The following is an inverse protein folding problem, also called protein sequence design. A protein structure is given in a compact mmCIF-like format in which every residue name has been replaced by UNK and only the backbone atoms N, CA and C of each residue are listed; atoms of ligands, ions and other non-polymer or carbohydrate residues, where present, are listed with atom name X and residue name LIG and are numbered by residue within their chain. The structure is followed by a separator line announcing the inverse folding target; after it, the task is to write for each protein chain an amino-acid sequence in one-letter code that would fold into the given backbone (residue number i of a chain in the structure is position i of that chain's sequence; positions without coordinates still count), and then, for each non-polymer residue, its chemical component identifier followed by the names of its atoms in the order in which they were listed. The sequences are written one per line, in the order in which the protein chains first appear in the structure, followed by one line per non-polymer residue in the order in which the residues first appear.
data_IF_111551030749
#
_entry.id   IF_111551030749
#
_cell.length_a   1.000
_cell.length_b   1.000
_cell.length_c   1.000
_cell.angle_alpha   90.00
_cell.angle_beta   90.00
_cell.angle_gamma   90.00
#
_symmetry.space_group_name_H-M   'P 1'
#
loop_
_entity.id
_entity.type
_entity.pdbx_description
1 polymer ?
#
# COMPACT_ATOMS: atom_id res chain seq x y z
N UNK A 1 0.03 -5.43 9.38
CA UNK A 1 -1.22 -6.01 8.49
C UNK A 1 -2.01 -5.41 7.40
N UNK A 2 -2.18 -6.28 6.66
CA UNK A 2 -2.86 -5.11 5.40
C UNK A 2 -4.69 -4.61 5.26
N UNK A 3 -4.97 -5.05 5.68
CA UNK A 3 -6.62 -4.81 6.12
C UNK A 3 -6.82 -4.68 7.92
N UNK A 4 -7.63 -3.94 8.09
CA UNK A 4 -8.30 -4.22 9.73
C UNK A 4 -10.03 -4.78 9.35
N UNK A 5 -9.34 -6.11 9.74
CA UNK A 5 -10.43 -7.21 10.28
C UNK A 5 -10.50 -7.79 12.33
N UNK A 6 -11.69 -6.98 12.91
CA UNK A 6 -11.56 -6.99 14.01
C UNK A 6 -12.64 -8.00 14.21
N UNK A 7 -12.97 -8.47 15.44
CA UNK A 7 -13.35 -9.22 16.09
C UNK A 7 -14.80 -8.94 16.44
N UNK A 8 -15.40 -7.68 16.02
CA UNK A 8 -16.75 -7.15 16.03
C UNK A 8 -17.25 -7.69 14.18
N UNK A 9 -16.51 -7.48 13.52
CA UNK A 9 -16.91 -7.73 11.87
C UNK A 9 -17.03 -9.25 11.84
N UNK A 10 -16.28 -9.99 12.79
CA UNK A 10 -16.16 -11.77 12.58
C UNK A 10 -17.43 -11.91 13.26
N UNK A 11 -17.43 -11.57 14.19
CA UNK A 11 -18.98 -11.63 15.19
C UNK A 11 -20.43 -11.28 14.25
N UNK A 12 -20.26 -9.75 13.65
CA UNK A 12 -21.22 -9.87 12.89
C UNK A 12 -21.84 -11.05 11.93
N UNK A 13 -20.68 -11.41 11.37
CA UNK A 13 -20.97 -12.71 10.40
C UNK A 13 -21.23 -13.90 10.61
N UNK A 14 -21.35 -14.10 12.21
CA UNK A 14 -22.07 -15.00 12.77
C UNK A 14 -23.06 -16.13 12.13
N UNK A 15 -23.94 -17.21 11.81
CA UNK A 15 -23.00 -18.20 11.97
C UNK A 15 -21.35 -18.69 11.14
N UNK A 16 -21.85 -17.99 9.57
CA UNK A 16 -21.27 -17.88 8.43
C UNK A 16 -19.71 -17.56 8.89
N UNK A 17 -19.21 -16.62 9.49
CA UNK A 17 -18.19 -15.93 10.21
C UNK A 17 -17.35 -15.67 8.60
N UNK A 18 -16.05 -15.70 8.63
CA UNK A 18 -15.38 -14.94 7.29
C UNK A 18 -15.67 -15.29 6.01
N UNK A 19 -15.60 -16.75 6.15
CA UNK A 19 -15.41 -17.87 4.56
C UNK A 19 -16.24 -17.33 3.43
N UNK A 20 -17.68 -17.24 4.09
CA UNK A 20 -18.38 -16.80 3.05
C UNK A 20 -18.74 -15.42 2.32
N UNK A 21 -19.43 -14.72 2.56
CA UNK A 21 -19.42 -13.18 1.86
C UNK A 21 -17.83 -12.66 1.83
N UNK A 22 -17.16 -11.79 2.93
CA UNK A 22 -16.06 -11.50 2.66
C UNK A 22 -15.05 -12.12 1.81
N UNK A 23 -14.93 -13.53 1.69
CA UNK A 23 -13.93 -14.29 1.33
C UNK A 23 -14.04 -14.44 -0.36
N UNK A 24 -15.27 -14.52 -0.40
CA UNK A 24 -15.93 -14.85 -2.13
C UNK A 24 -15.76 -13.48 -2.44
N UNK A 25 -16.06 -12.30 -2.25
CA UNK A 25 -16.12 -10.97 -2.52
C UNK A 25 -14.60 -10.24 -2.92
N UNK A 26 -13.73 -10.56 -2.18
CA UNK A 26 -12.65 -10.60 -1.87
C UNK A 26 -11.43 -10.99 -3.54
N UNK A 27 -12.03 -12.32 -3.52
CA UNK A 27 -11.59 -13.39 -4.37
C UNK A 27 -11.71 -12.96 -5.94
N UNK A 28 -13.08 -12.92 -5.77
CA UNK A 28 -13.89 -11.76 -7.39
C UNK A 28 -13.18 -10.60 -7.70
N UNK A 29 -12.96 -9.99 -6.72
CA UNK A 29 -12.47 -8.66 -7.12
C UNK A 29 -10.84 -8.58 -6.82
N UNK A 30 -10.35 -9.40 -6.46
CA UNK A 30 -8.45 -9.43 -6.85
C UNK A 30 -8.90 -10.71 -8.27
N UNK A 31 -9.64 -10.96 -8.59
CA UNK A 31 -9.48 -11.56 -10.25
C UNK A 31 -9.57 -10.44 -11.03
N UNK A 32 -10.75 -9.75 -10.81
CA UNK A 32 -10.84 -8.65 -11.59
C UNK A 32 -9.88 -7.72 -11.30
N UNK A 33 -9.04 -7.57 -10.76
CA UNK A 33 -8.20 -6.42 -10.96
C UNK A 33 -6.60 -6.93 -11.49
N UNK A 34 -6.50 -8.50 -11.39
CA UNK A 34 -5.57 -8.87 -12.10
C UNK A 34 -5.74 -9.45 -13.20
N UNK A 35 -7.12 -9.33 -14.34
CA UNK A 35 -7.55 -9.75 -15.55
C UNK A 35 -6.81 -8.19 -16.57
N UNK A 36 -6.87 -7.07 -16.10
CA UNK A 36 -6.22 -5.61 -16.52
C UNK A 36 -5.75 -5.08 -15.64
N UNK A 37 -4.59 -5.64 -14.83
CA UNK A 37 -3.54 -5.07 -14.55
C UNK A 37 -2.74 -3.51 -15.05
N UNK A 38 -2.82 -2.99 -16.41
CA UNK A 38 -2.00 -2.19 -16.89
C UNK A 38 -2.56 -1.14 -16.97
N UNK A 39 -4.32 -1.11 -17.22
CA UNK A 39 -4.93 -0.05 -16.55
C UNK A 39 -4.51 0.34 -15.55
N UNK A 40 -4.72 0.02 -14.62
CA UNK A 40 -4.67 0.31 -13.14
C UNK A 40 -2.79 0.62 -12.44
N UNK A 41 -1.88 0.09 -13.29
CA UNK A 41 -0.62 0.40 -13.17
C UNK A 41 -0.38 1.97 -13.86
N UNK A 42 -1.02 1.97 -15.18
CA UNK A 42 -0.82 3.28 -15.80
C UNK A 42 -1.29 4.29 -15.13
N UNK A 43 -2.65 4.35 -14.32
CA UNK A 43 -3.07 5.19 -13.78
C UNK A 43 -2.59 5.64 -12.05
N UNK A 44 -1.88 4.38 -11.85
CA UNK A 44 -0.93 4.68 -10.54
C UNK A 44 -0.16 5.28 -11.14
N UNK A 45 0.80 5.10 -11.67
CA UNK A 45 1.89 5.96 -12.31
C UNK A 45 1.84 6.94 -12.30
N UNK A 46 0.79 7.67 -13.42
CA UNK A 46 0.27 8.94 -13.21
C UNK A 46 0.08 10.00 -11.96
N UNK A 47 -0.42 9.33 -11.19
CA UNK A 47 -0.83 9.46 -9.68
C UNK A 47 0.62 9.74 -8.95
N UNK A 48 1.30 9.09 -9.36
CA UNK A 48 2.66 9.25 -8.34
C UNK A 48 3.78 9.76 -8.90
N UNK A 49 3.70 10.55 -10.40
CA UNK A 49 4.42 10.86 -11.27
C UNK A 49 4.01 12.50 -10.74
N UNK A 50 2.76 12.62 -10.42
CA UNK A 50 1.70 14.03 -10.54
C UNK A 50 2.32 14.43 -9.25
N UNK A 51 3.25 15.74 -9.25
CA UNK A 51 3.91 16.54 -8.09
C UNK A 51 2.09 17.66 -8.05
N UNK A 52 1.49 17.54 -8.10
CA UNK A 52 0.22 18.15 -7.85
C UNK A 52 -0.91 17.80 -6.40
N UNK A 53 0.16 16.42 -6.10
CA UNK A 53 -0.76 15.83 -5.10
C UNK A 53 0.37 15.85 -3.92
N UNK A 54 1.65 16.77 -3.63
CA UNK A 54 1.60 16.77 -2.81
C UNK A 54 2.25 15.71 -1.84
N UNK A 55 3.17 14.65 -1.86
CA UNK A 55 3.47 13.79 -1.16
C UNK A 55 4.52 14.81 -0.11
N UNK A 56 5.23 15.77 -0.72
CA UNK A 56 6.44 16.49 0.26
C UNK A 56 5.58 16.73 1.33
N UNK A 57 3.97 17.67 1.01
CA UNK A 57 3.56 18.32 2.25
C UNK A 57 2.80 17.20 2.96
N UNK A 58 2.73 16.11 2.28
CA UNK A 58 2.06 15.04 2.85
C UNK A 58 2.75 14.26 4.69
N UNK A 59 4.36 14.27 3.68
CA UNK A 59 5.58 14.14 4.83
C UNK A 59 5.49 14.69 5.99
N UNK A 60 5.65 16.18 5.64
CA UNK A 60 5.89 16.82 6.36
C UNK A 60 4.93 17.25 7.24
N UNK A 61 3.78 16.95 7.11
CA UNK A 61 2.40 16.74 7.84
C UNK A 61 2.89 15.28 8.75
N UNK A 62 3.13 14.42 8.50
CA UNK A 62 3.13 13.22 8.81
C UNK A 62 4.72 13.50 10.23
N UNK A 63 5.36 14.47 9.26
CA UNK A 63 6.43 14.26 10.16
C UNK A 63 6.43 15.05 11.49
N UNK A 64 5.20 16.21 10.99
CA UNK A 64 4.49 17.39 12.68
C UNK A 64 3.59 16.28 13.23
N UNK A 65 3.34 15.45 13.21
CA UNK A 65 2.24 14.49 13.79
C UNK A 65 3.08 13.66 15.11
N UNK A 66 3.92 12.97 13.66
CA UNK A 66 5.34 11.90 14.46
C UNK A 66 6.49 12.66 15.75
N UNK A 67 6.06 14.12 16.16
CA UNK A 67 7.05 14.66 17.45
C UNK A 67 8.37 14.44 16.91
N UNK A 68 9.20 13.92 16.14
CA UNK A 68 10.42 13.69 15.88
C UNK A 68 10.72 14.91 14.88
N UNK A 69 11.66 15.87 15.18
CA UNK A 69 12.10 16.98 14.43
C UNK A 69 13.27 16.53 13.80
N UNK A 70 13.81 16.84 12.49
CA UNK A 70 14.97 17.64 12.24
C UNK A 70 15.68 16.03 11.35
N UNK A 71 15.91 15.73 10.49
CA UNK A 71 17.26 15.57 8.97
C UNK A 71 16.80 16.05 7.82
N UNK A 72 17.79 17.11 7.06
CA UNK A 72 17.47 17.70 6.05
C UNK A 72 17.11 16.71 4.70
N UNK A 73 15.99 16.94 4.12
CA UNK A 73 16.01 16.15 3.50
C UNK A 73 16.01 16.64 1.93
N UNK A 74 17.02 15.26 1.43
CA UNK A 74 17.96 15.59 0.45
C UNK A 74 17.19 15.39 -0.65
N UNK A 75 17.07 16.13 -1.29
CA UNK A 75 15.55 16.19 -2.81
C UNK A 75 15.67 15.43 -3.86
N UNK A 76 17.06 14.30 -3.69
CA UNK A 76 17.32 13.21 -4.42
C UNK A 76 17.00 11.73 -4.09
N UNK A 77 16.59 12.00 -2.75
CA UNK A 77 16.32 10.77 -2.39
C UNK A 77 14.35 10.76 -2.17
N UNK A 78 13.90 12.07 -2.92
CA UNK A 78 12.16 12.42 -2.96
C UNK A 78 11.89 11.09 -3.98
N UNK A 79 12.67 10.83 -5.48
CA UNK A 79 12.64 10.27 -6.75
C UNK A 79 12.30 9.09 -6.52
N UNK A 80 13.35 8.01 -5.28
CA UNK A 80 13.11 6.92 -5.05
C UNK A 80 11.77 6.12 -4.46
N UNK A 81 11.14 6.74 -3.97
CA UNK A 81 10.37 6.45 -2.98
C UNK A 81 8.78 5.74 -4.27
N UNK A 82 8.41 6.95 -5.31
CA UNK A 82 8.00 6.53 -6.53
C UNK A 82 7.82 5.46 -6.77
N UNK A 83 8.78 5.19 -7.56
CA UNK A 83 9.05 4.12 -8.36
C UNK A 83 9.04 2.66 -7.62
N UNK A 84 9.59 2.88 -6.36
CA UNK A 84 8.83 1.47 -5.30
C UNK A 84 7.56 1.19 -5.12
N UNK A 85 6.62 1.98 -4.82
CA UNK A 85 5.39 1.86 -4.90
C UNK A 85 5.03 1.31 -6.30
N UNK A 86 5.11 1.79 -7.41
CA UNK A 86 5.10 1.18 -8.70
C UNK A 86 5.33 -0.18 -8.67
N UNK A 87 6.67 -0.48 -8.50
CA UNK A 87 7.21 -1.78 -8.10
C UNK A 87 6.64 -2.80 -7.35
N UNK A 88 6.15 -2.25 -6.56
CA UNK A 88 5.18 -3.08 -5.01
C UNK A 88 4.12 -3.33 -5.68
N UNK A 89 3.19 -2.55 -6.31
CA UNK A 89 1.74 -2.75 -7.17
C UNK A 89 1.70 -3.79 -8.25
N UNK A 90 3.02 -3.50 -9.19
CA UNK A 90 3.21 -4.60 -10.19
C UNK A 90 3.37 -6.22 -9.52
N UNK A 91 4.01 -6.24 -8.16
CA UNK A 91 4.49 -7.62 -7.24
C UNK A 91 3.25 -7.62 -6.39
N UNK A 92 2.02 -7.17 -6.38
CA UNK A 92 0.87 -7.35 -5.82
C UNK A 92 0.10 -8.01 -6.83
N UNK A 93 -0.04 -7.64 -7.63
CA UNK A 93 -0.57 -7.60 -9.21
C UNK A 93 -0.74 -9.37 -9.56
N UNK A 94 1.18 -9.56 -9.50
CA UNK A 94 1.53 -10.48 -10.22
C UNK A 94 1.21 -11.80 -9.47
N UNK A 95 0.98 -11.52 -7.92
CA UNK A 95 -0.12 -12.58 -7.24
C UNK A 95 1.35 -12.88 -5.72
N UNK A 96 2.74 -11.91 -6.33
CA UNK A 96 3.15 -12.27 -4.53
C UNK A 96 2.64 -12.35 -3.61
N UNK A 97 3.42 -13.18 -2.55
CA UNK A 97 2.97 -13.42 -1.20
C UNK A 97 2.69 -12.14 -0.34
N UNK A 98 1.50 -11.67 0.07
CA UNK A 98 1.44 -10.40 1.25
C UNK A 98 2.62 -10.46 1.85
N UNK A 99 2.43 -11.59 2.98
CA UNK A 99 4.13 -11.33 4.33
C UNK A 99 4.93 -10.88 3.45
N UNK A 100 5.80 -11.69 2.40
CA UNK A 100 6.98 -10.99 1.53
C UNK A 100 7.02 -9.46 1.15
N UNK A 101 5.55 -8.91 0.71
CA UNK A 101 5.59 -7.65 0.13
C UNK A 101 5.56 -6.58 1.98
N UNK A 102 4.89 -7.00 2.65
CA UNK A 102 5.21 -6.26 3.89
C UNK A 102 6.22 -6.42 4.55
N UNK A 103 7.07 -7.50 4.27
CA UNK A 103 8.75 -7.84 5.29
C UNK A 103 9.77 -7.00 3.93
N UNK A 104 9.62 -7.09 2.76
CA UNK A 104 10.62 -6.13 1.99
C UNK A 104 10.23 -4.77 2.38
N UNK A 105 8.89 -3.96 2.56
CA UNK A 105 8.29 -2.32 2.85
C UNK A 105 8.95 -2.42 4.48
N UNK A 106 9.05 -3.12 5.19
CA UNK A 106 9.36 -2.76 6.43
C UNK A 106 10.96 -2.60 6.43
N UNK A 107 11.44 -3.68 5.98
CA UNK A 107 13.23 -4.11 5.56
C UNK A 107 13.70 -2.75 4.96
N UNK A 108 13.03 -1.85 3.90
CA UNK A 108 13.65 -1.15 3.07
C UNK A 108 13.17 0.39 3.83
N UNK A 109 12.39 0.37 5.13
CA UNK A 109 12.06 1.26 6.03
C UNK A 109 12.81 1.41 7.16
N UNK A 110 12.91 -0.06 7.97
CA UNK A 110 13.88 0.08 8.69
C UNK A 110 15.90 0.08 8.50
N UNK A 111 16.77 0.57 7.22
CA UNK A 111 17.70 0.33 6.97
C UNK A 111 18.03 1.51 6.54
N UNK A 112 17.01 2.63 6.48
CA UNK A 112 17.40 3.75 6.14
C UNK A 112 16.97 4.47 7.58
N UNK A 113 16.72 4.06 8.63
CA UNK A 113 16.50 5.11 10.05
C UNK A 113 18.03 4.94 10.65
#
# INVERSE_FOLDING_TARGET
MPFRLTRQFVNLMMPVKEWGLIYSVMVHALRAYRADPDLLISTMDVFVKEPSLDWKNFEQRQLKKGGTWIKEIDTSEINWYPLQKVSYVKRKLTGANPARITWTFDTFGNNRC
#
